data_IF_697236738828
#
_entry.id   IF_697236738828
#
_cell.length_a   1.000
_cell.length_b   1.000
_cell.length_c   1.000
_cell.angle_alpha   90.00
_cell.angle_beta   90.00
_cell.angle_gamma   90.00
#
_symmetry.space_group_name_H-M   'P 1'
#
loop_
_entity.id
_entity.type
_entity.pdbx_description
1 polymer ?
#
# COMPACT_ATOMS: atom_id res chain seq x y z
N UNK A 1 -10.50 2.65 12.49
CA UNK A 1 -10.08 0.58 12.31
C UNK A 1 -9.10 0.04 11.53
N UNK A 2 -9.42 0.22 10.15
CA UNK A 2 -9.07 -0.26 8.87
C UNK A 2 -7.63 0.58 8.61
N UNK A 3 -7.86 2.64 8.46
CA UNK A 3 -7.00 3.21 8.25
C UNK A 3 -5.62 3.01 9.42
N UNK A 4 -6.01 2.47 10.73
CA UNK A 4 -5.07 2.38 11.49
C UNK A 4 -4.09 0.53 11.44
N UNK A 5 -4.53 -0.30 10.79
CA UNK A 5 -4.39 -1.52 9.85
C UNK A 5 -3.49 -1.26 9.03
N UNK A 6 -3.41 -0.73 8.00
CA UNK A 6 -2.59 -0.16 6.81
C UNK A 6 -1.29 0.43 7.49
N UNK A 7 -1.52 1.27 8.21
CA UNK A 7 -0.50 2.35 8.65
C UNK A 7 0.49 1.45 9.13
N UNK A 8 -0.15 0.47 10.25
CA UNK A 8 0.66 -0.30 11.11
C UNK A 8 0.92 -1.59 10.13
N UNK A 9 1.10 -1.88 9.10
CA UNK A 9 1.50 -2.28 7.74
C UNK A 9 2.55 -1.87 7.43
N UNK A 10 2.17 -0.45 6.84
CA UNK A 10 3.18 0.33 6.81
C UNK A 10 4.28 0.14 7.17
N UNK A 11 4.30 0.60 8.48
CA UNK A 11 4.96 0.76 9.53
C UNK A 11 5.74 -0.86 9.82
N UNK A 12 5.54 -1.77 9.89
CA UNK A 12 5.58 -3.13 10.26
C UNK A 12 6.85 -3.41 8.81
N UNK A 13 6.55 -2.95 7.23
CA UNK A 13 6.89 -3.61 6.00
C UNK A 13 8.40 -2.73 6.49
N UNK A 14 8.01 -1.45 6.93
CA UNK A 14 9.30 -0.56 6.84
C UNK A 14 10.33 -0.99 8.00
N UNK A 15 9.88 -1.71 9.20
CA UNK A 15 10.87 -2.39 10.54
C UNK A 15 11.48 -4.12 9.52
N UNK A 16 10.56 -3.94 8.51
CA UNK A 16 10.75 -5.93 8.53
C UNK A 16 10.88 -5.76 6.46
N UNK A 17 12.20 -6.11 6.07
CA UNK A 17 12.22 -6.10 4.65
C UNK A 17 11.56 -7.54 3.90
N UNK A 18 11.59 -8.53 5.11
CA UNK A 18 11.27 -9.53 4.63
C UNK A 18 9.63 -9.34 4.43
N UNK A 19 8.58 -8.64 5.34
CA UNK A 19 7.47 -8.08 4.72
C UNK A 19 7.21 -7.44 3.81
N UNK A 20 7.98 -6.44 3.69
CA UNK A 20 8.65 -5.54 2.32
C UNK A 20 8.20 -6.14 1.18
N UNK A 21 8.85 -6.91 1.19
CA UNK A 21 9.66 -7.83 -0.34
C UNK A 21 8.24 -8.49 -0.88
N UNK A 22 7.41 -9.26 0.27
CA UNK A 22 6.65 -10.21 0.35
C UNK A 22 5.33 -9.64 -0.19
N UNK A 23 5.08 -8.68 0.52
CA UNK A 23 3.94 -7.63 -0.02
C UNK A 23 4.08 -6.88 -1.44
N UNK A 24 5.66 -6.41 -1.89
CA UNK A 24 5.91 -5.66 -3.27
C UNK A 24 5.78 -6.60 -4.33
N UNK A 25 5.95 -8.14 -3.83
CA UNK A 25 5.69 -8.92 -5.02
C UNK A 25 4.63 -9.70 -5.27
N UNK A 26 3.34 -8.82 -4.55
CA UNK A 26 2.31 -8.75 -4.74
C UNK A 26 1.72 -7.85 -6.19
N UNK A 27 1.17 -8.93 -7.32
CA UNK A 27 1.42 -8.28 -8.88
C UNK A 27 -0.18 -7.62 -8.75
N UNK A 28 -1.04 -7.62 -7.79
CA UNK A 28 -2.11 -6.71 -7.57
C UNK A 28 -2.96 -6.41 -6.03
N UNK A 29 -3.52 -4.98 -6.28
CA UNK A 29 -3.87 -4.91 -4.47
C UNK A 29 -5.26 -5.64 -4.18
N UNK A 30 -5.54 -6.60 -5.15
CA UNK A 30 -6.52 -7.87 -4.27
C UNK A 30 -5.76 -8.65 -3.22
N UNK A 31 -4.34 -9.00 -4.26
CA UNK A 31 -3.36 -10.20 -3.55
C UNK A 31 -2.86 -9.51 -2.41
N UNK A 32 -2.53 -7.99 -2.75
CA UNK A 32 -2.00 -7.78 -1.63
C UNK A 32 -2.62 -7.78 -0.03
N UNK A 33 -3.69 -6.96 -0.55
CA UNK A 33 -4.45 -7.04 0.37
C UNK A 33 -5.02 -8.59 1.38
N UNK A 34 -4.77 -9.49 0.25
CA UNK A 34 -4.81 -11.06 0.75
C UNK A 34 -4.11 -11.31 1.75
N UNK A 35 -2.53 -10.63 1.64
CA UNK A 35 -1.34 -11.33 2.21
C UNK A 35 -1.29 -10.75 3.09
N UNK A 36 -2.00 -8.87 3.26
CA UNK A 36 -1.80 -8.70 4.65
C UNK A 36 -2.86 -9.08 5.53
N UNK A 37 -4.13 -9.33 4.87
CA UNK A 37 -4.99 -9.86 5.69
C UNK A 37 -4.42 -11.75 6.67
N UNK A 38 -3.78 -12.05 5.53
CA UNK A 38 -3.01 -13.44 6.31
C UNK A 38 -1.77 -13.02 7.60
N UNK A 39 -1.47 -12.28 7.75
CA UNK A 39 -0.36 -11.39 8.43
C UNK A 39 -1.43 -10.94 9.55
N UNK A 40 -2.63 -11.23 9.77
CA UNK A 40 -3.46 -10.54 11.33
C UNK A 40 -3.81 -8.62 10.71
N UNK A 41 -3.44 -8.36 9.36
CA UNK A 41 -4.18 -7.03 9.32
C UNK A 41 -5.38 -7.10 8.40
N UNK A 42 -6.51 -6.73 8.92
CA UNK A 42 -7.84 -6.54 8.94
C UNK A 42 -8.18 -5.57 8.01
N UNK A 43 -8.37 -5.50 6.88
CA UNK A 43 -8.90 -4.05 6.37
C UNK A 43 -9.22 -4.90 4.78
N UNK A 44 -10.11 -4.17 4.08
CA UNK A 44 -10.88 -4.46 3.06
C UNK A 44 -10.26 -3.79 1.62
N UNK A 45 -10.24 -4.64 0.40
CA UNK A 45 -9.61 -3.86 -1.03
C UNK A 45 -10.63 -2.05 -1.09
N UNK A 46 -11.30 -2.06 -0.63
CA UNK A 46 -12.01 -1.23 -0.84
C UNK A 46 -11.05 0.47 0.10
N UNK A 47 -11.02 0.01 1.49
CA UNK A 47 -10.12 0.51 2.31
C UNK A 47 -8.72 0.83 1.80
N UNK A 48 -8.27 -0.19 1.32
CA UNK A 48 -7.28 0.29 0.67
C UNK A 48 -6.72 1.15 0.07
N UNK A 49 -7.62 0.84 -1.34
CA UNK A 49 -7.96 1.76 -2.35
C UNK A 49 -8.28 3.02 -2.10
N UNK A 50 -9.20 3.19 -0.93
CA UNK A 50 -9.51 4.82 -0.63
C UNK A 50 -8.10 5.40 0.07
N UNK A 51 -7.10 4.73 0.49
CA UNK A 51 -5.88 5.25 0.92
C UNK A 51 -4.53 5.25 0.05
N UNK A 52 -4.93 4.21 -0.92
CA UNK A 52 -4.01 4.64 -1.63
C UNK A 52 -3.93 5.47 -2.91
N UNK A 53 -5.52 5.54 -3.11
CA UNK A 53 -6.15 6.30 -4.63
C UNK A 53 -5.36 7.80 -3.94
N UNK A 54 -6.07 8.20 -2.42
CA UNK A 54 -5.93 9.87 -1.83
C UNK A 54 -4.50 9.68 -1.59
N UNK A 55 -3.45 8.88 -1.93
CA UNK A 55 -2.24 9.45 -2.13
C UNK A 55 -1.94 9.15 -3.54
N UNK A 56 -2.50 9.17 -4.46
CA UNK A 56 -2.41 8.93 -6.43
C UNK A 56 -2.65 10.36 -6.44
N UNK A 57 -3.86 10.56 -6.54
CA UNK A 57 -4.33 11.96 -6.38
C UNK A 57 -3.72 13.16 -5.98
N UNK A 58 -2.89 13.29 -4.90
CA UNK A 58 -1.59 13.86 -4.31
C UNK A 58 -0.14 13.86 -5.17
N UNK A 59 -0.25 12.89 -5.29
CA UNK A 59 0.92 12.75 -6.44
C UNK A 59 1.26 13.05 -8.04
N UNK A 60 -0.20 12.51 -8.35
CA UNK A 60 -0.14 12.88 -9.74
C UNK A 60 0.05 14.18 -10.47
N UNK A 61 0.30 15.16 -8.88
CA UNK A 61 0.48 16.49 -9.18
C UNK A 61 1.89 16.36 -9.40
N UNK A 62 2.61 15.55 -8.62
CA UNK A 62 4.52 16.39 -8.73
C UNK A 62 5.35 15.66 -9.90
N UNK A 63 4.41 13.77 -10.46
CA UNK A 63 4.83 13.54 -11.64
C UNK A 63 5.15 14.19 -13.38
N UNK A 64 4.65 15.90 -13.11
CA UNK A 64 4.35 16.36 -14.84
C UNK A 64 5.33 16.77 -14.83
N UNK A 65 6.50 16.70 -14.45
CA UNK A 65 7.87 17.05 -15.15
C UNK A 65 8.88 16.47 -15.23
N UNK A 66 8.60 15.40 -15.90
CA UNK A 66 10.12 14.48 -16.93
C UNK A 66 10.57 15.24 -17.97
N UNK A 67 11.07 16.68 -17.91
CA UNK A 67 11.50 17.13 -19.15
C UNK A 67 12.16 16.46 -20.15
N UNK A 68 11.54 15.98 -21.46
CA UNK A 68 12.40 15.49 -22.49
C UNK A 68 14.00 15.84 -22.74
N UNK A 69 14.73 14.66 -22.09
CA UNK A 69 16.08 15.12 -22.87
C UNK A 69 16.83 13.40 -23.18
#
# INVERSE_FOLDING_TARGET
MAREQVAKLFREAQTNPSLRNSLSAAPSPEIFVAMANQKGFSFTMKEWREMTNFSVEELECELSEIPGI
#
